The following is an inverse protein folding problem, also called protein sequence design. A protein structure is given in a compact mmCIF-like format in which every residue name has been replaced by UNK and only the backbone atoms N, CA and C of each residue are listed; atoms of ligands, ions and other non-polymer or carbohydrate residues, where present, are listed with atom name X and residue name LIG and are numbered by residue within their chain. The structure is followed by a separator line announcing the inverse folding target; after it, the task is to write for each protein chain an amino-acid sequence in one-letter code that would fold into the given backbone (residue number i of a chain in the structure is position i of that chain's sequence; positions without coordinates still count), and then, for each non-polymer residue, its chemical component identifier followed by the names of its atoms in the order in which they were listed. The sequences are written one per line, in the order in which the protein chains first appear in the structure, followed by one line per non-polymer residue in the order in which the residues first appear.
data_IF_911145983012
#
_entry.id   IF_911145983012
#
_cell.length_a   1.000
_cell.length_b   1.000
_cell.length_c   1.000
_cell.angle_alpha   90.00
_cell.angle_beta   90.00
_cell.angle_gamma   90.00
#
_symmetry.space_group_name_H-M   'P 1'
#
loop_
_entity.id
_entity.type
_entity.pdbx_description
1 polymer ?
#
# COMPACT_ATOMS: atom_id res chain seq x y z
N UNK A 1 -34.39 -15.85 -22.79
CA UNK A 1 -33.17 -15.08 -23.03
C UNK A 1 -33.17 -13.71 -22.17
N UNK A 2 -32.96 -13.99 -20.99
CA UNK A 2 -32.59 -12.32 -20.34
C UNK A 2 -32.13 -12.32 -18.87
N UNK A 3 -31.52 -13.35 -18.42
CA UNK A 3 -30.46 -13.39 -17.25
C UNK A 3 -29.06 -12.81 -17.10
N UNK A 4 -28.48 -12.84 -18.27
CA UNK A 4 -27.06 -12.46 -18.76
C UNK A 4 -26.63 -11.15 -18.43
N UNK A 5 -27.55 -9.99 -18.97
CA UNK A 5 -27.33 -8.46 -18.40
C UNK A 5 -26.93 -8.54 -17.31
N UNK A 6 -27.61 -8.43 -16.23
CA UNK A 6 -27.48 -8.51 -14.75
C UNK A 6 -26.18 -9.32 -14.04
N UNK A 7 -26.40 -10.08 -14.94
CA UNK A 7 -25.38 -10.93 -14.67
C UNK A 7 -23.89 -10.27 -14.73
N UNK A 8 -23.59 -9.96 -15.85
CA UNK A 8 -22.69 -9.55 -16.49
C UNK A 8 -21.76 -8.21 -15.96
N UNK A 9 -23.37 -7.12 -15.45
CA UNK A 9 -22.74 -6.19 -14.63
C UNK A 9 -22.51 -6.33 -13.22
N UNK A 10 -22.88 -7.38 -12.55
CA UNK A 10 -22.61 -7.75 -11.16
C UNK A 10 -20.93 -7.76 -11.01
N UNK A 11 -20.64 -9.01 -12.00
CA UNK A 11 -19.20 -9.04 -12.22
C UNK A 11 -18.27 -8.27 -12.77
N UNK A 12 -18.82 -7.22 -13.43
CA UNK A 12 -18.21 -5.82 -13.87
C UNK A 12 -17.74 -5.31 -12.85
N UNK A 13 -18.82 -5.01 -11.54
CA UNK A 13 -18.58 -3.86 -10.63
C UNK A 13 -17.83 -4.66 -9.60
N UNK A 14 -18.34 -6.07 -9.25
CA UNK A 14 -17.39 -7.28 -8.39
C UNK A 14 -15.20 -6.64 -8.93
N UNK A 15 -15.15 -6.61 -10.03
CA UNK A 15 -13.65 -6.66 -11.08
C UNK A 15 -13.41 -5.30 -10.63
N UNK A 16 -14.33 -4.65 -10.58
CA UNK A 16 -13.62 -3.09 -10.50
C UNK A 16 -13.61 -2.38 -9.04
N UNK A 17 -14.01 -3.39 -8.17
CA UNK A 17 -13.73 -3.15 -6.57
C UNK A 17 -12.92 -3.94 -6.58
N UNK A 18 -12.57 -5.05 -7.11
CA UNK A 18 -11.15 -6.05 -6.92
C UNK A 18 -9.83 -5.66 -7.33
N UNK A 19 -9.71 -4.62 -8.58
CA UNK A 19 -8.95 -3.55 -8.97
C UNK A 19 -8.55 -2.67 -8.16
N UNK A 20 -9.56 -2.16 -7.57
CA UNK A 20 -9.43 -0.87 -6.62
C UNK A 20 -9.05 -0.95 -5.56
N UNK A 21 -9.30 -2.60 -4.88
CA UNK A 21 -8.85 -2.87 -3.48
C UNK A 21 -7.39 -3.46 -3.90
N UNK A 22 -7.77 -4.58 -4.52
CA UNK A 22 -6.27 -4.99 -5.22
C UNK A 22 -4.99 -4.20 -6.00
N UNK A 23 -5.11 -3.11 -5.79
CA UNK A 23 -3.93 -1.80 -5.93
C UNK A 23 -3.79 -1.29 -4.47
N UNK A 24 -5.00 -1.09 -3.82
CA UNK A 24 -4.29 -0.54 -2.36
C UNK A 24 -3.83 -2.14 -1.44
N UNK A 25 -3.78 -2.91 -1.87
CA UNK A 25 -3.48 -4.63 -0.59
C UNK A 25 -2.76 -4.79 -1.45
N UNK A 26 -2.05 -4.36 -2.18
CA UNK A 26 -0.57 -4.64 -3.48
C UNK A 26 0.14 -4.60 -1.17
N UNK A 27 0.65 -5.90 -0.56
CA UNK A 27 2.14 -5.32 -0.22
C UNK A 27 3.07 -5.31 -1.15
N UNK A 28 3.45 -3.79 -1.05
CA UNK A 28 4.77 -3.85 -1.61
C UNK A 28 5.94 -4.92 -1.33
N UNK A 29 5.58 -5.70 -2.21
CA UNK A 29 6.95 -6.91 -2.70
C UNK A 29 7.53 -6.52 -3.59
N UNK A 30 7.94 -5.40 -2.96
CA UNK A 30 9.40 -4.89 -3.38
C UNK A 30 10.59 -5.31 -3.07
N UNK A 31 11.30 -7.23 -3.35
CA UNK A 31 12.66 -7.50 -2.98
C UNK A 31 13.56 -5.99 -3.51
N UNK A 32 13.48 -5.11 -2.46
CA UNK A 32 14.09 -4.01 -2.38
C UNK A 32 15.32 -3.62 -1.40
N UNK A 33 16.78 -3.62 -1.64
CA UNK A 33 17.57 -3.65 -0.59
C UNK A 33 16.74 -2.99 0.91
N UNK A 34 17.73 -3.84 1.94
CA UNK A 34 16.75 -3.65 3.15
C UNK A 34 16.59 -1.73 3.53
N UNK A 35 17.30 -1.21 2.96
CA UNK A 35 16.98 0.32 3.16
C UNK A 35 15.70 0.88 2.58
N UNK A 36 15.09 0.40 1.81
CA UNK A 36 13.91 0.94 0.89
C UNK A 36 12.75 0.33 1.94
N UNK A 37 12.78 -1.13 2.16
CA UNK A 37 12.01 -1.38 3.37
C UNK A 37 11.71 -0.69 4.30
N UNK A 38 12.87 -0.12 4.93
CA UNK A 38 13.42 0.45 6.77
C UNK A 38 12.58 1.67 6.06
N UNK A 39 12.70 2.38 5.41
CA UNK A 39 12.34 3.79 4.33
C UNK A 39 10.88 3.91 4.61
N UNK A 40 10.59 2.78 3.93
CA UNK A 40 8.88 2.46 3.11
C UNK A 40 8.02 2.36 4.72
N UNK A 41 8.52 1.62 5.79
CA UNK A 41 7.98 0.98 7.22
C UNK A 41 8.02 2.53 7.84
N UNK A 42 8.93 3.14 7.67
CA UNK A 42 8.72 4.54 8.45
C UNK A 42 7.80 5.74 7.69
N UNK A 43 7.80 5.79 6.61
CA UNK A 43 6.70 6.68 5.59
C UNK A 43 5.53 6.53 6.56
N UNK A 44 5.03 5.00 6.25
CA UNK A 44 4.00 4.39 6.56
C UNK A 44 3.42 4.60 7.92
N UNK A 45 3.93 4.38 8.66
CA UNK A 45 3.70 4.75 10.16
C UNK A 45 3.61 6.22 10.43
N UNK A 46 4.70 7.31 9.75
CA UNK A 46 4.49 8.64 10.00
C UNK A 46 3.02 9.30 9.19
N UNK A 47 2.46 8.84 7.94
CA UNK A 47 1.64 8.83 7.45
C UNK A 47 0.03 8.24 8.39
N UNK A 48 0.68 7.19 8.67
CA UNK A 48 -0.91 6.90 9.76
C UNK A 48 -0.63 7.95 11.28
N UNK A 49 0.05 8.38 11.49
CA UNK A 49 0.10 9.79 12.66
C UNK A 49 0.79 8.37 14.12
N UNK A 50 1.15 7.33 13.68
CA UNK A 50 1.77 6.49 14.68
C UNK A 50 3.49 7.03 15.38
N UNK A 51 4.07 7.45 14.48
CA UNK A 51 5.16 8.37 14.93
C UNK A 51 5.19 10.03 14.61
N UNK A 52 6.02 10.52 15.12
CA UNK A 52 5.99 12.25 15.34
C UNK A 52 7.11 12.73 14.09
N UNK A 53 7.01 13.68 13.26
CA UNK A 53 8.38 14.18 12.60
C UNK A 53 9.77 13.97 13.18
N UNK A 54 10.00 14.51 14.45
CA UNK A 54 11.36 14.04 15.18
C UNK A 54 11.22 13.22 14.87
N UNK A 55 10.81 11.89 15.05
CA UNK A 55 11.21 10.25 15.53
C UNK A 55 11.64 9.87 13.98
N UNK A 56 10.87 10.21 12.93
CA UNK A 56 11.23 9.75 11.86
C UNK A 56 12.47 10.51 11.07
N UNK A 57 12.58 12.09 11.42
CA UNK A 57 13.93 12.13 11.17
C UNK A 57 15.19 11.53 11.83
N UNK A 58 14.85 11.18 12.85
CA UNK A 58 16.41 10.61 13.67
C UNK A 58 16.15 8.97 13.13
N UNK A 59 14.75 8.27 12.90
CA UNK A 59 14.92 6.73 12.61
C UNK A 59 15.94 6.99 10.83
N UNK A 60 15.47 8.12 10.49
CA UNK A 60 16.01 8.32 9.06
C UNK A 60 17.32 8.48 8.69
N UNK A 61 18.05 9.20 9.47
CA UNK A 61 19.29 9.66 9.83
C UNK A 61 20.04 8.47 9.87
N UNK A 62 19.58 7.47 10.99
CA UNK A 62 20.23 6.25 11.43
C UNK A 62 20.34 5.64 10.28
N UNK A 63 19.03 5.16 9.52
CA UNK A 63 19.15 4.61 7.89
C UNK A 63 19.67 4.91 7.29
N UNK A 64 20.10 5.87 6.90
CA UNK A 64 21.54 6.88 6.00
C UNK A 64 22.80 6.43 6.35
N UNK A 65 22.76 6.65 7.47
CA UNK A 65 24.57 6.67 8.49
C UNK A 65 25.16 5.18 8.00
N UNK A 66 24.06 3.78 8.04
CA UNK A 66 24.37 2.91 7.98
C UNK A 66 24.88 2.23 6.38
#
# INVERSE_FOLDING_TARGET
MGFLGPLVMLVFLGALVALAVGVMRRPFRTSEPPQDSAMEILRTRYAKGEITRDEFEAMRRDLTDM
#
